data_IF_498277803366
#
_entry.id   IF_498277803366
#
_cell.length_a   1.000
_cell.length_b   1.000
_cell.length_c   1.000
_cell.angle_alpha   90.00
_cell.angle_beta   90.00
_cell.angle_gamma   90.00
#
_symmetry.space_group_name_H-M   'P 1'
#
loop_
_entity.id
_entity.type
_entity.pdbx_description
1 polymer ?
#
# COMPACT_ATOMS: atom_id res chain seq x y z
N UNK A 1 23.21 1.00 -2.73
CA UNK A 1 24.12 -0.12 -2.25
C UNK A 1 24.55 0.63 -0.45
N UNK A 2 25.37 1.28 -0.64
CA UNK A 2 26.22 1.73 0.20
C UNK A 2 25.35 2.58 1.57
N UNK A 3 24.63 3.17 1.49
CA UNK A 3 23.30 3.78 1.86
C UNK A 3 22.49 2.50 2.40
N UNK A 4 22.09 1.84 2.20
CA UNK A 4 21.46 0.52 2.89
C UNK A 4 22.18 -0.30 3.90
N UNK A 5 24.12 -0.05 3.56
CA UNK A 5 24.77 -1.09 4.65
C UNK A 5 25.17 -0.33 5.65
N UNK A 6 25.43 1.34 5.35
CA UNK A 6 25.17 2.22 6.87
C UNK A 6 24.10 2.00 7.87
N UNK A 7 22.64 1.63 7.28
CA UNK A 7 21.55 1.33 8.03
C UNK A 7 22.01 0.07 8.84
N UNK A 8 22.57 -1.03 8.69
CA UNK A 8 22.95 -2.42 9.02
C UNK A 8 21.49 -3.29 7.61
N UNK A 9 21.16 -3.13 6.72
CA UNK A 9 20.61 -3.73 5.72
C UNK A 9 21.46 -4.12 4.74
N UNK A 10 21.83 -5.55 4.39
CA UNK A 10 22.49 -6.59 3.27
C UNK A 10 21.88 -6.40 1.91
N UNK A 11 21.94 -5.49 1.19
CA UNK A 11 21.20 -5.23 0.15
C UNK A 11 21.38 -6.28 -0.90
N UNK A 12 21.13 -7.19 -1.65
CA UNK A 12 21.21 -8.27 -2.22
C UNK A 12 20.35 -7.30 -4.04
N UNK A 13 21.49 -7.78 -5.54
CA UNK A 13 20.56 -7.34 -6.45
C UNK A 13 19.73 -8.17 -6.95
N UNK A 14 18.22 -8.52 -7.21
CA UNK A 14 17.39 -9.41 -7.81
C UNK A 14 16.82 -8.57 -9.30
N UNK A 15 16.67 -8.91 -10.22
CA UNK A 15 16.59 -8.62 -11.60
C UNK A 15 14.98 -8.60 -11.69
N UNK A 16 14.00 -9.44 -10.45
CA UNK A 16 12.75 -10.46 -10.95
C UNK A 16 13.05 -11.57 -11.48
N UNK A 17 13.75 -12.17 -12.29
CA UNK A 17 14.26 -13.72 -13.39
C UNK A 17 14.77 -14.62 -13.03
N UNK A 18 15.61 -14.34 -12.01
CA UNK A 18 16.63 -15.35 -11.69
C UNK A 18 17.80 -15.19 -9.98
N UNK A 19 17.26 -16.05 -9.19
CA UNK A 19 17.64 -15.80 -8.00
C UNK A 19 18.98 -15.97 -8.19
N UNK A 20 19.77 -15.48 -7.33
CA UNK A 20 21.42 -15.50 -7.73
C UNK A 20 21.72 -16.65 -6.36
N UNK A 21 22.43 -17.06 -6.15
CA UNK A 21 22.74 -17.99 -4.81
C UNK A 21 23.09 -17.16 -3.96
N UNK A 22 23.32 -16.04 -3.68
CA UNK A 22 23.74 -15.28 -2.24
C UNK A 22 21.62 -14.88 -2.29
N UNK A 23 21.01 -14.73 -2.98
CA UNK A 23 19.52 -14.42 -2.87
C UNK A 23 19.25 -15.82 -2.39
N UNK A 24 19.13 -16.85 -2.77
CA UNK A 24 18.92 -18.09 -2.25
C UNK A 24 19.69 -18.35 -1.03
N UNK A 25 20.84 -18.13 -0.03
CA UNK A 25 21.24 -18.30 1.00
C UNK A 25 21.10 -17.44 1.95
N UNK A 26 20.07 -15.97 1.32
CA UNK A 26 19.55 -14.85 2.27
C UNK A 26 17.93 -15.49 2.50
N UNK A 27 17.40 -16.25 1.15
CA UNK A 27 15.89 -16.67 1.74
C UNK A 27 16.10 -18.04 2.50
N UNK A 28 17.03 -19.01 2.66
CA UNK A 28 17.31 -20.06 3.31
C UNK A 28 17.21 -19.55 4.62
N UNK A 29 17.63 -18.14 5.11
CA UNK A 29 18.27 -17.83 6.72
C UNK A 29 17.00 -17.16 7.08
N UNK A 30 16.28 -16.45 6.19
CA UNK A 30 14.99 -15.71 6.72
C UNK A 30 13.57 -16.78 7.25
N UNK A 31 13.82 -16.08 8.35
CA UNK A 31 12.67 -16.36 8.97
C UNK A 31 11.02 -15.47 8.83
N UNK A 32 11.21 -14.78 8.35
CA UNK A 32 10.00 -14.01 7.91
C UNK A 32 10.63 -13.15 6.40
N UNK A 33 9.67 -12.88 5.66
CA UNK A 33 9.76 -12.22 4.34
C UNK A 33 8.78 -11.65 4.13
N UNK A 34 8.82 -10.40 3.34
CA UNK A 34 8.31 -9.01 3.34
C UNK A 34 7.95 -8.86 1.87
N UNK A 35 7.24 -9.49 0.99
CA UNK A 35 6.87 -9.08 -0.35
C UNK A 35 6.46 -8.31 -1.03
N UNK A 36 7.82 -6.92 -1.32
CA UNK A 36 6.91 -5.60 -1.76
C UNK A 36 7.11 -5.25 -3.59
N UNK A 37 7.49 -6.20 -4.39
CA UNK A 37 8.03 -6.17 -5.60
C UNK A 37 6.31 -5.73 -6.32
N UNK A 38 6.67 -5.26 -7.32
CA UNK A 38 5.22 -5.79 -8.19
C UNK A 38 5.58 -6.49 -9.21
N UNK A 39 4.14 -7.67 -9.57
CA UNK A 39 4.40 -8.36 -10.54
C UNK A 39 4.20 -8.08 -11.35
N UNK A 40 4.37 -9.06 -12.26
CA UNK A 40 4.89 -9.28 -13.86
C UNK A 40 3.90 -9.84 -14.56
N UNK A 41 3.86 -9.83 -15.82
CA UNK A 41 3.21 -10.58 -16.63
C UNK A 41 3.06 -12.47 -16.36
N UNK A 42 4.43 -12.38 -15.91
CA UNK A 42 4.71 -13.76 -15.16
C UNK A 42 4.11 -14.29 -13.88
N UNK A 43 3.99 -13.69 -12.85
CA UNK A 43 3.61 -13.80 -11.71
C UNK A 43 4.29 -13.06 -10.67
N UNK A 44 4.49 -13.41 -9.77
CA UNK A 44 5.28 -12.63 -8.86
C UNK A 44 6.51 -13.21 -8.58
N UNK A 45 7.29 -11.93 -9.08
CA UNK A 45 8.59 -12.29 -8.75
C UNK A 45 9.35 -13.30 -8.21
N UNK A 46 9.28 -13.47 -7.05
CA UNK A 46 9.78 -14.03 -5.65
C UNK A 46 9.03 -15.56 -6.19
N UNK A 47 7.73 -15.56 -6.23
CA UNK A 47 7.26 -17.17 -6.15
C UNK A 47 7.95 -17.55 -7.99
N UNK A 48 7.89 -16.72 -8.75
CA UNK A 48 8.41 -17.16 -10.00
C UNK A 48 9.98 -17.50 -10.59
N UNK A 49 11.00 -17.35 -9.47
CA UNK A 49 12.24 -17.14 -9.20
C UNK A 49 12.71 -18.24 -8.46
N UNK A 50 12.18 -18.31 -7.08
CA UNK A 50 12.59 -18.81 -5.85
C UNK A 50 12.09 -19.64 -4.92
N UNK A 51 10.33 -19.99 -5.46
CA UNK A 51 9.45 -20.85 -4.93
C UNK A 51 9.88 -21.54 -4.07
N UNK A 52 10.65 -22.78 -4.69
CA UNK A 52 11.15 -24.18 -4.17
C UNK A 52 12.10 -23.39 -2.66
N UNK A 53 12.91 -22.67 -3.19
CA UNK A 53 13.66 -22.31 -2.04
C UNK A 53 13.00 -21.68 -0.73
N UNK A 54 11.81 -20.95 -1.39
CA UNK A 54 10.99 -20.38 -0.21
C UNK A 54 9.90 -21.26 0.82
N UNK A 55 9.99 -22.53 0.17
CA UNK A 55 9.36 -23.86 0.41
C UNK A 55 10.33 -24.50 1.34
N UNK A 56 11.36 -24.37 1.20
CA UNK A 56 12.55 -24.81 1.93
C UNK A 56 13.06 -24.64 2.89
N UNK A 57 13.14 -23.08 2.62
CA UNK A 57 13.11 -22.21 4.20
C UNK A 57 12.27 -21.98 5.15
N UNK A 58 11.18 -22.52 4.76
CA UNK A 58 9.92 -22.57 5.72
C UNK A 58 9.89 -21.71 7.04
N UNK A 59 9.88 -20.31 6.07
CA UNK A 59 9.36 -19.30 7.31
C UNK A 59 8.23 -19.36 7.92
N UNK A 60 8.75 -18.31 8.90
CA UNK A 60 7.50 -18.64 10.13
C UNK A 60 6.46 -18.15 9.54
N UNK A 61 6.81 -16.59 8.99
CA UNK A 61 5.37 -16.09 7.80
C UNK A 61 6.08 -15.30 7.02
N UNK A 62 4.85 -15.55 6.15
CA UNK A 62 4.95 -14.23 4.57
C UNK A 62 4.34 -13.45 4.71
N UNK A 63 4.65 -11.88 4.32
CA UNK A 63 3.53 -10.99 4.10
C UNK A 63 3.98 -10.12 2.61
N UNK A 64 2.81 -10.34 1.73
CA UNK A 64 2.48 -9.74 0.58
C UNK A 64 1.74 -8.49 1.06
N UNK A 65 2.83 -7.45 -0.05
CA UNK A 65 2.31 -5.75 -0.30
C UNK A 65 1.11 -5.94 -1.02
N UNK A 66 -0.12 -5.89 -1.35
CA UNK A 66 -1.26 -5.41 -2.23
C UNK A 66 -1.67 -4.28 -2.29
N UNK A 67 -2.94 -4.20 -2.72
CA UNK A 67 -3.54 -3.03 -2.83
C UNK A 67 -4.74 -3.13 -2.62
N UNK A 68 -5.67 -1.90 -2.52
CA UNK A 68 -6.80 -1.76 -2.41
C UNK A 68 -7.78 -1.53 -4.35
N UNK A 69 -6.59 -1.06 -5.03
CA UNK A 69 -6.73 -1.43 -6.27
C UNK A 69 -7.60 -2.74 -7.09
N UNK A 70 -7.12 -3.56 -6.36
CA UNK A 70 -8.00 -4.98 -7.26
C UNK A 70 -9.58 -4.98 -6.87
N UNK A 71 -10.42 -4.00 -5.61
CA UNK A 71 -11.73 -3.91 -5.91
C UNK A 71 -12.29 -3.53 -7.54
N UNK A 72 -11.24 -2.37 -7.61
CA UNK A 72 -11.78 -1.78 -9.05
C UNK A 72 -13.03 -0.72 -8.42
N UNK A 73 -14.21 -0.50 -8.72
CA UNK A 73 -15.25 0.67 -8.63
C UNK A 73 -16.35 -0.18 -8.10
N UNK A 74 -16.37 0.32 -7.01
CA UNK A 74 -18.04 -0.06 -5.82
C UNK A 74 -18.75 1.21 -5.64
N UNK A 75 -18.86 2.45 -6.70
CA UNK A 75 -19.68 3.32 -6.41
C UNK A 75 -19.88 3.93 -5.41
N UNK A 76 -18.33 4.11 -4.28
CA UNK A 76 -18.77 4.66 -2.88
C UNK A 76 -18.93 3.68 -1.78
N UNK A 77 -18.99 2.95 -1.78
CA UNK A 77 -19.78 1.77 -0.97
C UNK A 77 -19.05 1.46 -0.33
N UNK A 78 -18.63 0.84 1.06
CA UNK A 78 -17.22 0.28 2.14
C UNK A 78 -17.41 -1.06 1.30
N UNK A 79 -16.19 -1.35 1.13
CA UNK A 79 -15.73 -2.69 0.83
C UNK A 79 -14.96 -3.48 2.17
N UNK A 80 -15.17 -4.70 2.48
CA UNK A 80 -14.30 -5.55 2.90
C UNK A 80 -13.91 -6.60 2.32
N UNK A 81 -12.96 -7.45 3.03
CA UNK A 81 -12.18 -8.30 2.54
C UNK A 81 -12.54 -9.50 1.80
N UNK A 82 -13.76 -9.73 2.18
CA UNK A 82 -14.76 -10.94 1.23
C UNK A 82 -15.56 -9.82 -0.44
N UNK A 83 -15.08 -8.44 -0.07
CA UNK A 83 -16.09 -7.77 -1.68
C UNK A 83 -15.77 -8.37 -2.62
N UNK A 84 -16.31 -8.24 -3.80
CA UNK A 84 -15.96 -8.78 -5.29
C UNK A 84 -14.48 -7.76 -5.80
N UNK A 85 -14.01 -8.05 -6.40
CA UNK A 85 -12.90 -7.68 -7.01
C UNK A 85 -12.81 -7.70 -8.53
N UNK A 86 -13.04 -6.37 -8.79
CA UNK A 86 -13.10 -6.26 -10.68
C UNK A 86 -12.08 -5.03 -10.77
N UNK A 87 -10.69 -5.32 -10.80
CA UNK A 87 -9.73 -4.32 -11.26
C UNK A 87 -9.63 -4.13 -12.71
N UNK A 88 -9.73 -2.56 -12.67
CA UNK A 88 -9.91 -1.92 -14.44
C UNK A 88 -8.48 -1.97 -15.20
N UNK A 89 -7.28 -1.66 -14.20
CA UNK A 89 -6.25 -1.18 -14.57
C UNK A 89 -5.05 -2.61 -14.62
N UNK A 90 -4.73 -2.56 -15.77
CA UNK A 90 -3.26 -4.08 -16.10
C UNK A 90 -2.71 -4.22 -14.93
N UNK A 91 -2.48 -3.10 -13.76
CA UNK A 91 -1.66 -3.33 -12.31
C UNK A 91 -2.52 -3.73 -11.53
N UNK A 92 -3.85 -3.35 -11.22
CA UNK A 92 -4.30 -3.87 -10.60
C UNK A 92 -4.62 -5.14 -10.87
N UNK A 93 -4.80 -5.88 -11.84
CA UNK A 93 -5.33 -7.23 -12.39
C UNK A 93 -4.07 -8.33 -12.05
N UNK A 94 -3.11 -7.62 -12.90
CA UNK A 94 -1.68 -8.58 -12.45
C UNK A 94 -1.75 -8.41 -10.85
N UNK A 95 -1.76 -7.38 -9.88
CA UNK A 95 -1.49 -7.67 -8.58
C UNK A 95 -2.46 -8.74 -7.94
N UNK A 96 -4.55 -8.78 -8.46
CA UNK A 96 -5.28 -9.75 -8.13
C UNK A 96 -4.57 -10.93 -8.85
N UNK A 97 -4.15 -11.29 -9.77
CA UNK A 97 -3.68 -13.12 -9.79
C UNK A 97 -2.51 -12.94 -9.27
N UNK A 98 -1.34 -12.42 -8.35
CA UNK A 98 -0.26 -12.60 -8.08
C UNK A 98 -0.86 -12.44 -6.12
N UNK A 99 -2.27 -12.11 -5.70
CA UNK A 99 -2.75 -12.28 -3.88
C UNK A 99 -3.27 -13.67 -4.21
N UNK A 100 -3.52 -14.29 -5.25
CA UNK A 100 -4.01 -15.91 -5.70
C UNK A 100 -3.28 -16.81 -5.93
N UNK A 101 -1.97 -16.25 -6.16
CA UNK A 101 -0.92 -17.30 -6.35
C UNK A 101 0.03 -17.19 -5.13
N UNK A 102 -0.46 -16.22 -4.19
CA UNK A 102 0.45 -16.34 -2.68
C UNK A 102 -0.88 -17.11 -1.57
N UNK A 103 -2.28 -17.18 -1.99
CA UNK A 103 -3.20 -17.50 -1.32
C UNK A 103 -3.13 -19.28 -1.65
N UNK A 104 -3.04 -19.74 -3.07
CA UNK A 104 -2.38 -21.26 -3.08
C UNK A 104 -1.09 -21.31 -2.51
N UNK A 105 0.20 -20.69 -2.95
CA UNK A 105 1.43 -21.27 -1.85
C UNK A 105 1.23 -21.02 -0.70
N UNK A 106 0.29 -20.49 0.06
CA UNK A 106 0.32 -20.52 1.61
C UNK A 106 -0.67 -22.15 1.82
N UNK A 107 -1.60 -21.90 0.90
CA UNK A 107 -2.19 -24.00 1.19
C UNK A 107 -1.62 -24.84 0.73
N UNK A 108 -1.04 -25.14 -0.42
CA UNK A 108 -0.35 -25.69 -0.50
C UNK A 108 1.82 -25.82 0.55
N UNK A 109 1.63 -25.22 0.96
CA UNK A 109 3.02 -25.53 1.49
C UNK A 109 2.90 -25.23 3.31
N UNK A 110 1.72 -24.94 3.57
CA UNK A 110 1.62 -24.73 4.96
C UNK A 110 2.37 -23.79 5.81
N UNK A 111 2.71 -22.37 4.85
CA UNK A 111 3.31 -21.38 5.30
C UNK A 111 2.27 -20.18 5.29
N UNK A 112 2.42 -19.50 6.55
CA UNK A 112 1.24 -18.79 6.87
C UNK A 112 1.48 -17.20 5.94
N UNK A 113 0.60 -16.96 4.90
CA UNK A 113 0.87 -15.73 4.42
C UNK A 113 -0.38 -14.83 4.36
N UNK A 114 -0.33 -13.37 4.74
CA UNK A 114 -0.86 -12.60 4.83
C UNK A 114 -0.38 -11.20 3.71
N UNK A 115 -2.15 -11.05 2.92
CA UNK A 115 -2.30 -10.02 1.87
C UNK A 115 -2.41 -8.72 2.76
N UNK A 116 -1.42 -7.65 2.63
CA UNK A 116 -1.90 -6.46 2.93
C UNK A 116 -2.16 -5.70 1.80
N UNK A 117 -3.59 -5.33 1.38
CA UNK A 117 -4.46 -4.30 0.65
C UNK A 117 -4.32 -3.07 1.14
N UNK A 118 -2.92 -2.42 0.42
CA UNK A 118 -3.01 -1.04 0.82
C UNK A 118 -3.38 0.15 -0.20
N UNK A 119 -4.18 1.04 0.77
CA UNK A 119 -4.45 2.25 0.32
C UNK A 119 -3.68 3.42 0.18
N UNK A 120 -4.16 4.57 -1.03
CA UNK A 120 -3.02 5.53 -1.42
C UNK A 120 -2.08 6.03 -0.07
N UNK A 121 -1.17 5.66 0.04
CA UNK A 121 0.39 5.30 0.25
C UNK A 121 0.77 7.02 0.62
N UNK A 122 1.30 7.42 1.44
CA UNK A 122 1.78 8.70 1.75
C UNK A 122 2.28 8.82 3.00
N UNK A 123 3.50 9.78 3.46
CA UNK A 123 4.44 9.68 4.60
C UNK A 123 5.59 11.03 4.05
N UNK A 124 6.43 10.93 5.19
CA UNK A 124 7.40 12.54 4.23
C UNK A 124 8.10 12.34 3.49
N UNK A 125 8.33 13.31 2.57
CA UNK A 125 8.77 13.55 1.44
C UNK A 125 7.59 13.52 0.52
N UNK A 126 6.51 12.86 0.34
CA UNK A 126 5.05 12.44 -0.51
C UNK A 126 4.10 12.56 0.17
N UNK A 127 3.24 13.89 0.70
CA UNK A 127 2.28 14.38 1.18
C UNK A 127 1.76 15.87 1.02
N UNK A 128 0.78 16.20 1.17
CA UNK A 128 -0.04 17.09 0.71
C UNK A 128 1.03 18.38 1.19
N UNK A 129 1.75 18.69 2.29
CA UNK A 129 2.20 19.63 2.52
C UNK A 129 3.58 19.78 1.99
N UNK A 130 4.39 18.83 1.51
CA UNK A 130 5.28 18.67 0.30
C UNK A 130 4.95 19.30 -1.50
N UNK A 131 3.41 18.66 -1.43
CA UNK A 131 3.04 19.39 -2.88
C UNK A 131 2.96 20.96 -2.72
N UNK A 132 1.97 21.02 -1.40
CA UNK A 132 1.89 22.67 -1.65
C UNK A 132 3.27 23.24 -1.44
N UNK A 133 4.43 23.09 -0.69
CA UNK A 133 5.50 23.57 -0.78
C UNK A 133 6.52 23.82 -1.83
N UNK A 134 6.29 22.84 -2.65
CA UNK A 134 6.81 22.47 -4.47
C UNK A 134 5.90 23.12 -4.93
N UNK A 135 4.78 23.85 -4.82
CA UNK A 135 3.50 24.84 -5.69
C UNK A 135 3.02 23.14 -6.64
N UNK A 136 2.82 22.13 -6.47
CA UNK A 136 2.52 21.28 -7.09
C UNK A 136 0.76 20.35 -6.73
N UNK A 137 0.78 21.00 -5.36
CA UNK A 137 -0.86 20.92 -5.07
C UNK A 137 -2.20 21.30 -5.86
N UNK A 138 -2.78 20.19 -6.50
CA UNK A 138 -4.26 20.32 -7.13
C UNK A 138 -5.45 20.23 -6.61
N UNK A 139 -6.30 20.89 -6.06
CA UNK A 139 -7.55 21.23 -5.77
C UNK A 139 -8.77 20.67 -6.79
N UNK A 140 -8.59 19.41 -7.36
CA UNK A 140 -9.38 18.81 -8.27
C UNK A 140 -10.94 18.57 -7.46
N UNK A 141 -11.94 19.17 -7.81
CA UNK A 141 -13.44 18.33 -7.31
C UNK A 141 -14.34 17.68 -7.93
N UNK A 142 -14.40 16.62 -7.91
CA UNK A 142 -15.50 15.53 -8.19
C UNK A 142 -16.50 14.77 -7.09
N UNK A 143 -17.31 15.53 -7.85
CA UNK A 143 -18.72 15.19 -6.90
C UNK A 143 -18.85 13.91 -6.54
N UNK A 144 -18.89 13.27 -5.69
CA UNK A 144 -18.85 11.62 -4.97
C UNK A 144 -17.42 11.11 -4.74
N UNK A 145 -16.05 11.94 -4.95
CA UNK A 145 -15.22 11.14 -4.60
C UNK A 145 -14.71 10.94 -3.48
N UNK A 146 -13.72 9.77 -3.60
CA UNK A 146 -13.15 9.56 -1.95
C UNK A 146 -12.34 8.43 -2.42
N UNK A 147 -11.40 8.95 -1.93
CA UNK A 147 -9.96 8.23 -1.90
C UNK A 147 -9.26 7.37 -0.08
N UNK A 148 -9.14 6.72 -0.13
CA UNK A 148 -8.39 5.23 1.03
C UNK A 148 -7.04 6.26 1.19
N UNK A 149 -6.40 6.25 2.19
CA UNK A 149 -5.16 6.48 2.54
C UNK A 149 -4.46 5.71 3.53
N UNK A 150 -3.50 6.03 3.56
CA UNK A 150 -2.74 5.19 5.20
C UNK A 150 -1.10 5.72 5.22
N UNK A 151 -0.99 6.13 6.22
CA UNK A 151 0.28 6.60 6.67
C UNK A 151 1.30 5.15 6.58
N UNK A 152 2.80 5.67 5.94
CA UNK A 152 3.70 4.42 5.48
C UNK A 152 3.88 3.82 7.00
N UNK A 153 3.76 4.96 8.19
CA UNK A 153 4.21 3.72 9.88
C UNK A 153 3.57 2.93 10.42
N UNK A 154 1.93 3.13 9.59
CA UNK A 154 0.75 2.05 9.77
C UNK A 154 1.17 0.99 9.21
N UNK A 155 1.47 1.13 7.77
CA UNK A 155 1.93 0.04 6.57
C UNK A 155 2.56 -0.72 7.37
N UNK A 156 4.32 -0.05 8.24
CA UNK A 156 5.26 -1.05 8.61
C UNK A 156 4.57 -1.74 10.29
N UNK A 157 3.74 -0.78 10.76
CA UNK A 157 3.28 -1.49 11.84
C UNK A 157 2.31 -2.45 11.27
N UNK A 158 1.45 -2.53 11.09
CA UNK A 158 0.51 -3.72 10.47
C UNK A 158 1.27 -5.11 9.58
N UNK A 159 2.62 -5.04 8.99
CA UNK A 159 3.45 -5.76 8.87
C UNK A 159 3.77 -6.25 9.78
N UNK A 160 4.36 -5.61 11.03
CA UNK A 160 5.22 -6.03 12.43
C UNK A 160 3.78 -7.00 13.06
N UNK A 161 2.86 -6.81 13.10
CA UNK A 161 1.37 -7.03 13.75
C UNK A 161 1.36 -8.58 13.15
N UNK A 162 1.43 -8.22 11.44
CA UNK A 162 1.28 -10.07 10.51
C UNK A 162 2.31 -10.85 10.74
N UNK A 163 3.04 -10.39 11.03
CA UNK A 163 4.25 -10.99 11.45
C UNK A 163 4.37 -11.46 12.92
N UNK A 164 4.15 -10.91 13.89
CA UNK A 164 3.98 -11.60 14.98
C UNK A 164 2.96 -12.27 15.51
N UNK A 165 1.66 -12.38 15.13
CA UNK A 165 0.54 -13.27 15.07
C UNK A 165 0.88 -14.07 14.10
N UNK A 166 1.47 -14.81 13.54
CA UNK A 166 1.76 -15.64 11.87
C UNK A 166 0.68 -15.07 11.16
N UNK A 167 -0.46 -14.01 10.84
CA UNK A 167 -1.60 -14.12 10.32
C UNK A 167 -1.44 -14.84 8.76
N UNK A 168 -2.67 -15.17 8.81
CA UNK A 168 -2.91 -15.80 7.39
C UNK A 168 -4.11 -14.97 6.56
N UNK A 169 -4.21 -14.83 5.38
CA UNK A 169 -5.09 -14.06 4.90
C UNK A 169 -5.33 -12.63 4.43
N UNK A 170 -6.31 -12.10 3.70
CA UNK A 170 -6.52 -10.96 3.59
C UNK A 170 -6.71 -9.85 4.56
N UNK A 171 -6.13 -8.81 4.14
CA UNK A 171 -6.52 -7.58 5.50
C UNK A 171 -5.92 -6.07 4.90
N UNK A 172 -7.31 -5.29 5.06
CA UNK A 172 -7.20 -4.02 4.30
C UNK A 172 -6.26 -2.67 5.02
N UNK A 173 -5.37 -2.32 4.28
CA UNK A 173 -4.84 -1.17 4.98
C UNK A 173 -5.14 -0.37 4.63
N UNK A 174 -6.02 0.72 5.28
CA UNK A 174 -6.50 2.20 5.22
C UNK A 174 -6.60 2.69 6.40
N UNK A 175 -6.90 3.94 6.41
CA UNK A 175 -6.76 4.76 7.84
C UNK A 175 -8.31 4.90 8.03
N UNK A 176 -8.33 5.52 8.64
CA UNK A 176 -10.46 5.48 9.25
C UNK A 176 -11.19 6.50 8.29
N UNK A 177 -10.41 7.54 7.30
CA UNK A 177 -10.99 8.81 6.83
C UNK A 177 -11.00 8.84 5.45
N UNK A 178 -11.14 7.75 4.59
CA UNK A 178 -11.61 8.07 3.12
C UNK A 178 -12.56 9.58 3.12
N UNK A 179 -12.02 10.71 2.15
CA UNK A 179 -12.29 11.26 2.13
C UNK A 179 -11.98 12.37 0.21
N UNK A 180 -12.85 13.15 0.17
CA UNK A 180 -12.61 13.91 -1.31
C UNK A 180 -11.19 14.40 -1.33
N UNK A 181 -10.04 14.28 -2.42
CA UNK A 181 -8.93 14.72 -2.79
C UNK A 181 -8.56 16.00 -2.21
N UNK A 182 -9.48 17.10 -1.98
CA UNK A 182 -9.39 18.04 -2.08
C UNK A 182 -9.42 18.61 -0.86
N UNK A 183 -9.66 17.79 0.45
CA UNK A 183 -10.04 17.95 1.90
C UNK A 183 -8.90 18.02 2.42
N UNK A 184 -8.14 17.21 2.04
CA UNK A 184 -6.33 17.09 2.48
C UNK A 184 -5.74 18.06 2.13
N UNK A 185 -5.68 18.57 0.59
CA UNK A 185 -4.96 19.70 0.39
C UNK A 185 -5.32 21.41 1.26
N UNK A 186 -6.68 21.09 1.06
CA UNK A 186 -7.18 22.62 2.04
C UNK A 186 -6.54 22.22 3.34
N UNK A 187 -6.61 21.17 3.80
CA UNK A 187 -6.15 20.72 5.63
C UNK A 187 -4.72 20.90 6.11
N UNK A 188 -3.79 20.53 4.85
CA UNK A 188 -2.67 20.68 4.57
C UNK A 188 -2.44 22.46 4.30
N UNK A 189 -3.17 23.35 3.66
CA UNK A 189 -2.45 25.10 3.18
C UNK A 189 -3.00 25.18 4.34
N UNK A 190 -4.07 25.29 5.10
CA UNK A 190 -4.71 25.89 6.46
C UNK A 190 -3.61 25.47 7.65
N UNK A 191 -2.38 24.53 7.53
CA UNK A 191 -1.70 23.99 8.56
C UNK A 191 -0.10 24.94 8.68
N UNK A 192 -0.44 25.30 7.03
CA UNK A 192 0.58 25.63 6.73
C UNK A 192 0.45 27.25 6.82
N UNK A 193 -0.65 28.09 7.19
CA UNK A 193 -1.35 29.01 6.73
C UNK A 193 -1.07 29.78 5.46
N UNK A 194 -1.44 29.15 4.47
CA UNK A 194 -1.56 29.40 2.84
C UNK A 194 -3.14 29.67 2.25
N UNK A 195 -3.40 30.33 1.48
CA UNK A 195 -4.23 30.07 0.94
C UNK A 195 -4.33 28.50 -0.10
N UNK A 196 -5.16 27.94 -0.42
CA UNK A 196 -5.84 26.58 -1.29
C UNK A 196 -5.31 26.60 -2.43
N UNK A 197 -4.87 25.76 -3.28
CA UNK A 197 -5.12 26.14 -4.49
C UNK A 197 -6.77 25.98 -5.42
N UNK A 198 -6.88 27.46 -6.21
CA UNK A 198 -8.11 27.25 -7.18
C UNK A 198 -8.30 26.24 -6.84
N UNK A 199 -9.80 25.59 -7.03
CA UNK A 199 -10.88 24.60 -7.22
C UNK A 199 -10.79 24.07 -8.63
N UNK A 200 -10.70 23.19 -9.63
CA UNK A 200 -10.65 22.92 -10.99
C UNK A 200 -11.72 22.00 -10.55
N UNK A 201 -12.44 22.26 -11.42
CA UNK A 201 -13.28 20.54 -11.95
C UNK A 201 -12.77 19.62 -12.68
N UNK A 202 -13.26 18.38 -12.63
CA UNK A 202 -12.47 17.29 -12.83
C UNK A 202 -12.62 17.40 -14.63
N UNK A 203 -13.44 17.68 -15.07
CA UNK A 203 -13.28 17.69 -16.39
C UNK A 203 -12.35 18.98 -17.12
N UNK A 204 -12.05 19.92 -16.45
CA UNK A 204 -11.31 21.03 -16.97
C UNK A 204 -10.01 20.69 -16.18
N UNK A 205 -9.55 20.04 -15.68
CA UNK A 205 -8.61 19.46 -15.16
C UNK A 205 -7.74 18.45 -15.99
N UNK A 206 -6.40 19.30 -16.09
CA UNK A 206 -4.86 18.45 -17.03
C UNK A 206 -4.57 17.67 -16.33
N UNK A 207 -4.62 16.04 -16.40
CA UNK A 207 -4.67 15.11 -15.41
C UNK A 207 -4.06 14.02 -16.43
N UNK A 208 -2.91 13.23 -15.92
CA UNK A 208 -2.22 12.11 -16.51
C UNK A 208 -3.46 11.02 -16.94
N UNK A 209 -3.51 10.26 -17.96
CA UNK A 209 -3.68 8.93 -18.04
C UNK A 209 -3.81 8.54 -16.75
N UNK A 210 -3.19 8.20 -15.82
CA UNK A 210 -2.73 7.61 -14.80
C UNK A 210 -3.34 7.93 -13.53
N UNK A 211 -3.79 9.62 -12.92
CA UNK A 211 -4.38 10.58 -12.42
C UNK A 211 -5.64 10.22 -12.39
N UNK A 212 -6.18 9.84 -13.93
CA UNK A 212 -7.47 9.99 -14.74
C UNK A 212 -8.34 8.72 -14.08
N UNK A 213 -7.62 7.36 -14.17
CA UNK A 213 -7.83 6.12 -14.07
C UNK A 213 -8.11 5.78 -11.93
N UNK A 214 -7.49 6.65 -11.36
CA UNK A 214 -7.72 7.06 -9.77
C UNK A 214 -8.88 7.31 -9.39
N UNK A 215 -9.46 8.54 -10.72
CA UNK A 215 -10.85 9.14 -10.79
C UNK A 215 -11.65 8.18 -11.03
N UNK A 216 -11.49 7.35 -11.80
CA UNK A 216 -12.60 6.30 -12.50
C UNK A 216 -12.83 5.28 -11.58
N UNK A 217 -12.27 5.29 -10.35
CA UNK A 217 -12.96 3.98 -9.24
C UNK A 217 -13.83 4.94 -7.95
N UNK A 218 -14.31 4.66 -7.05
CA UNK A 218 -15.02 5.41 -5.81
C UNK A 218 -15.25 4.27 -4.86
N UNK A 219 -14.56 3.99 -3.66
CA UNK A 219 -14.79 2.97 -2.71
C UNK A 219 -14.31 3.33 -1.58
N UNK A 220 -14.98 2.71 -0.74
CA UNK A 220 -14.30 2.93 1.02
C UNK A 220 -14.00 1.56 1.68
N UNK A 221 -12.43 1.33 1.70
CA UNK A 221 -12.38 0.47 2.56
C UNK A 221 -12.01 0.16 3.31
N UNK A 222 -12.75 -0.83 4.47
CA UNK A 222 -12.88 -0.94 5.49
C UNK A 222 -11.83 -1.52 6.19
N UNK A 223 -11.26 -0.97 7.74
CA UNK A 223 -10.01 -1.65 8.30
C UNK A 223 -10.44 -2.20 9.64
N UNK A 224 -11.78 -3.04 9.70
CA UNK A 224 -12.27 -3.44 10.56
C UNK A 224 -11.68 -4.61 11.24
N UNK A 225 -11.53 -5.99 9.64
CA UNK A 225 -10.70 -7.04 9.94
C UNK A 225 -9.42 -6.86 10.84
N UNK A 226 -8.40 -5.76 10.22
CA UNK A 226 -6.99 -5.24 10.50
C UNK A 226 -7.16 -5.07 12.16
N UNK A 227 -7.74 -3.85 12.61
CA UNK A 227 -8.51 -3.76 13.64
C UNK A 227 -8.88 -5.09 14.68
N UNK A 228 -9.49 -5.84 14.37
CA UNK A 228 -10.37 -6.89 15.32
C UNK A 228 -9.47 -8.00 15.14
N UNK A 229 -9.03 -8.61 13.88
CA UNK A 229 -8.31 -9.43 14.34
C UNK A 229 -6.84 -9.83 14.39
N UNK A 230 -6.09 -8.40 14.15
CA UNK A 230 -4.53 -8.71 14.54
C UNK A 230 -4.70 -7.43 16.04
N UNK A 231 -5.52 -6.76 16.08
CA UNK A 231 -5.66 -5.92 17.28
C UNK A 231 -4.68 -4.47 16.80
N UNK A 232 -4.49 -4.35 15.65
CA UNK A 232 -3.80 -2.98 15.38
C UNK A 232 -4.12 -1.96 15.68
N UNK A 233 -3.64 -0.74 16.25
CA UNK A 233 -4.16 0.51 16.68
C UNK A 233 -3.25 1.47 15.85
N UNK A 234 -3.92 2.27 15.08
CA UNK A 234 -3.18 3.49 13.59
C UNK A 234 -2.16 4.34 15.08
N UNK A 235 -1.24 4.14 14.55
CA UNK A 235 -0.55 5.56 14.94
C UNK A 235 -1.53 6.98 14.43
N UNK A 236 -1.67 6.79 12.91
CA UNK A 236 -2.18 7.74 12.92
C UNK A 236 -3.39 7.56 12.27
N UNK A 237 -4.95 7.21 12.88
CA UNK A 237 -6.13 6.86 12.62
C UNK A 237 -6.67 7.84 11.48
N UNK A 238 -6.34 8.83 11.35
CA UNK A 238 -6.68 9.70 9.95
C UNK A 238 -5.55 10.45 9.59
N UNK A 239 -5.71 11.31 8.21
CA UNK A 239 -4.38 12.33 7.16
C UNK A 239 -4.68 13.49 8.14
N UNK A 240 -5.41 13.43 9.87
CA UNK A 240 -5.57 14.82 10.03
C UNK A 240 -4.27 14.46 10.85
N UNK A 241 -3.83 14.12 11.69
CA UNK A 241 -3.11 13.35 12.97
C UNK A 241 -1.62 13.47 12.27
N UNK A 242 -1.96 12.87 10.97
CA UNK A 242 -0.79 12.45 10.63
C UNK A 242 0.25 13.84 9.85
N UNK A 243 -0.93 14.87 9.22
CA UNK A 243 -0.25 16.11 9.06
C UNK A 243 0.17 16.88 9.73
N UNK A 244 -0.74 16.88 10.73
CA UNK A 244 -0.31 17.45 12.31
C UNK A 244 1.65 17.05 12.54
N UNK A 245 1.41 15.94 12.88
CA UNK A 245 2.62 15.23 13.08
C UNK A 245 3.82 15.42 12.07
N UNK A 246 3.19 15.79 11.14
CA UNK A 246 4.57 15.88 9.91
C UNK A 246 4.38 16.90 10.00
N UNK A 247 3.60 17.90 10.26
CA UNK A 247 3.78 19.89 10.13
C UNK A 247 5.09 19.86 11.59
N UNK A 248 4.85 19.48 12.09
CA UNK A 248 5.91 19.67 13.37
C UNK A 248 7.08 19.05 14.03
N UNK A 249 7.36 18.19 12.94
CA UNK A 249 8.15 17.26 13.08
C UNK A 249 8.74 17.08 11.67
N UNK A 250 8.32 17.65 10.54
CA UNK A 250 9.06 17.74 9.18
C UNK A 250 8.62 16.69 8.64
N UNK A 251 7.97 17.19 7.09
CA UNK A 251 6.98 16.73 6.41
C UNK A 251 8.12 16.38 4.75
N UNK A 252 9.13 17.19 4.77
CA UNK A 252 9.89 16.99 3.58
C UNK A 252 10.77 15.89 3.32
#
# INVERSE_FOLDING_TARGET
MADLQSKGIHPILFDGETASDELLEAISSATHILVSAAPTDDGDPLLYAARDAVVESKPTAICYLSTIGVYGDHEGRWVTETAECNPTSKRSKLRLEAEKEWLVFSEESGIPVSILRLAGIYGRGQNALCNLDKGKARRIIKEGQVFNRIHVSDIAGAVQHAFEDNASGIFNVSDDAPCPPEDVVEYAARLMGVEPPPAIAFEDADLSPMAISFYGEVKRASNAKLKGALGYKFKFPTYREALDYMWENGWS
#
